data_IF_713647756808
#
_entry.id   IF_713647756808
#
_cell.length_a   1.000
_cell.length_b   1.000
_cell.length_c   1.000
_cell.angle_alpha   90.00
_cell.angle_beta   90.00
_cell.angle_gamma   90.00
#
_symmetry.space_group_name_H-M   'P 1'
#
loop_
_entity.id
_entity.type
_entity.pdbx_description
1 polymer ?
#
# COMPACT_ATOMS: atom_id res chain seq x y z
N UNK A 1 -0.43 4.14 6.43
CA UNK A 1 1.12 4.40 6.55
C UNK A 1 1.66 5.83 6.61
N UNK A 2 2.72 5.81 7.03
CA UNK A 2 3.38 6.94 6.83
C UNK A 2 4.20 7.23 5.68
N UNK A 3 4.22 6.71 4.65
CA UNK A 3 4.80 6.72 3.30
C UNK A 3 3.78 5.90 2.33
N UNK A 4 2.68 6.73 1.42
CA UNK A 4 1.69 5.86 0.36
C UNK A 4 2.23 5.57 -1.27
N UNK A 5 2.77 4.89 -1.40
CA UNK A 5 3.18 4.56 -3.50
C UNK A 5 1.63 4.63 -4.05
N UNK A 6 0.46 5.03 -3.97
CA UNK A 6 -0.54 4.98 -5.14
C UNK A 6 -0.28 6.15 -5.37
N UNK A 7 -0.56 5.55 -7.19
CA UNK A 7 -0.45 7.05 -8.06
C UNK A 7 -1.41 8.16 -7.65
N UNK A 8 -1.39 9.34 -7.62
CA UNK A 8 -2.32 10.58 -7.68
C UNK A 8 -3.37 10.30 -8.71
N UNK A 9 -2.82 9.78 -9.81
CA UNK A 9 -3.69 9.78 -10.87
C UNK A 9 -4.80 8.48 -11.15
N UNK A 10 -4.25 7.36 -10.04
CA UNK A 10 -5.56 6.96 -9.23
C UNK A 10 -6.61 7.40 -7.91
N UNK A 11 -6.00 8.33 -7.63
CA UNK A 11 -6.64 9.27 -6.19
C UNK A 11 -5.42 8.71 -5.28
N UNK A 12 -4.43 8.27 -5.20
CA UNK A 12 -3.27 8.69 -4.30
C UNK A 12 -4.27 8.13 -2.93
N UNK A 13 -3.48 8.17 -1.43
CA UNK A 13 -3.93 7.89 -0.44
C UNK A 13 -5.39 7.11 0.22
N UNK A 14 -6.21 8.07 -0.58
CA UNK A 14 -7.64 8.31 -0.25
C UNK A 14 -8.22 7.04 -1.02
N UNK A 15 -7.68 6.88 -2.69
CA UNK A 15 -8.35 5.59 -3.19
C UNK A 15 -8.08 4.34 -2.74
N UNK A 16 -8.86 3.34 -2.81
CA UNK A 16 -8.91 1.93 -2.52
C UNK A 16 -9.76 1.31 -3.34
N UNK A 17 -9.07 -0.01 -4.15
CA UNK A 17 -10.35 -0.78 -4.96
C UNK A 17 -10.61 -1.65 -3.53
N UNK A 18 -11.73 -2.09 -4.34
CA UNK A 18 -12.96 -3.54 -4.01
C UNK A 18 -11.92 -4.54 -3.28
N UNK A 19 -11.99 -4.82 -2.33
CA UNK A 19 -11.73 -6.42 -1.80
C UNK A 19 -12.11 -7.44 -2.93
N UNK A 20 -11.23 -7.97 -3.68
CA UNK A 20 -11.56 -9.41 -4.46
C UNK A 20 -10.75 -10.18 -4.29
N UNK A 21 -10.91 -11.27 -4.64
CA UNK A 21 -10.44 -12.59 -4.80
C UNK A 21 -8.82 -12.72 -5.54
N UNK A 22 -8.64 -11.53 -6.36
CA UNK A 22 -7.35 -11.66 -7.10
C UNK A 22 -6.85 -10.97 -6.86
N UNK A 23 -6.32 -10.21 -5.45
CA UNK A 23 -6.21 -9.05 -4.66
C UNK A 23 -5.14 -8.48 -5.08
N UNK A 24 -5.57 -7.52 -5.58
CA UNK A 24 -4.93 -5.95 -6.33
C UNK A 24 -4.18 -5.84 -5.53
N UNK A 25 -3.42 -4.86 -6.17
CA UNK A 25 -2.74 -4.15 -5.69
C UNK A 25 -3.11 -3.07 -4.47
N UNK A 26 -4.31 -2.53 -5.21
CA UNK A 26 -4.44 -1.02 -3.99
C UNK A 26 -6.30 -1.35 -3.49
N UNK A 27 -5.84 -2.57 -3.15
CA UNK A 27 -7.11 -3.25 -2.28
C UNK A 27 -6.44 -2.35 -0.84
N UNK A 28 -7.57 -2.54 0.21
CA UNK A 28 -7.22 -2.18 1.44
C UNK A 28 -6.62 -3.54 2.42
N UNK A 29 -5.77 -3.30 2.95
CA UNK A 29 -5.42 -4.27 3.76
C UNK A 29 -5.07 -3.31 5.39
N UNK A 30 -5.09 -4.21 6.68
CA UNK A 30 -4.93 -3.78 8.07
C UNK A 30 -3.95 -3.54 8.05
N UNK A 31 -3.33 -2.92 8.46
CA UNK A 31 -1.53 -2.58 9.36
C UNK A 31 -1.38 -1.77 10.49
N UNK A 32 -0.59 -2.40 11.54
CA UNK A 32 -0.28 -1.75 12.70
C UNK A 32 0.30 -0.44 12.35
N UNK A 33 -0.04 0.49 13.34
CA UNK A 33 1.13 1.60 13.15
C UNK A 33 0.41 2.95 14.09
N UNK A 34 1.32 3.39 14.79
CA UNK A 34 2.79 3.64 14.36
C UNK A 34 3.54 2.46 15.26
N UNK A 35 2.96 1.77 16.03
CA UNK A 35 4.09 0.12 16.47
C UNK A 35 3.42 -0.96 15.91
N UNK A 36 5.11 -1.56 15.10
CA UNK A 36 4.58 -2.37 14.01
C UNK A 36 4.02 -3.48 15.42
N UNK A 37 3.39 -4.33 14.58
CA UNK A 37 3.14 -6.10 14.98
C UNK A 37 4.26 -6.33 15.90
N UNK A 38 5.41 -6.45 15.57
CA UNK A 38 6.48 -7.24 16.00
C UNK A 38 7.32 -6.39 17.39
N UNK A 39 6.93 -5.06 16.94
CA UNK A 39 7.44 -4.37 18.58
C UNK A 39 5.88 -4.41 19.56
N UNK A 40 5.00 -5.03 19.62
CA UNK A 40 4.03 -5.24 20.40
C UNK A 40 3.11 -4.89 20.38
N UNK A 41 3.06 -4.16 18.75
CA UNK A 41 1.51 -3.07 18.44
C UNK A 41 0.29 -3.90 18.32
N UNK A 42 -0.82 -3.60 18.44
CA UNK A 42 -2.05 -4.42 19.18
C UNK A 42 -3.16 -3.86 17.94
N UNK A 43 -3.81 -4.66 17.62
CA UNK A 43 -5.55 -4.05 16.54
C UNK A 43 -5.91 -3.52 17.55
N UNK A 44 -5.91 -2.06 18.03
CA UNK A 44 -6.35 -1.18 19.03
C UNK A 44 -6.83 -0.02 17.49
N UNK A 45 -7.49 1.19 18.21
CA UNK A 45 -7.88 2.51 17.57
C UNK A 45 -7.18 2.66 17.08
N UNK A 46 -5.73 2.94 18.36
CA UNK A 46 -4.72 3.84 18.24
C UNK A 46 -3.49 3.42 17.35
N UNK A 47 -3.22 1.87 17.07
CA UNK A 47 -2.60 1.61 16.44
C UNK A 47 -3.07 0.73 15.07
N UNK A 48 -3.90 1.16 14.90
CA UNK A 48 -4.61 0.43 13.18
C UNK A 48 -4.87 1.65 12.17
N UNK A 49 -4.54 1.48 11.04
CA UNK A 49 -4.44 2.35 10.01
C UNK A 49 -5.28 1.36 8.73
N UNK A 50 -5.57 1.34 7.50
CA UNK A 50 -6.14 1.50 6.47
C UNK A 50 -4.71 1.81 6.04
N UNK A 51 -4.14 0.47 4.99
CA UNK A 51 -2.65 0.51 3.80
C UNK A 51 -3.55 -0.29 3.02
N UNK A 52 -3.17 0.10 1.66
CA UNK A 52 -2.88 -0.47 0.28
C UNK A 52 -1.87 -1.69 0.31
N UNK A 53 -2.54 -2.63 -0.19
CA UNK A 53 -1.97 -4.12 -0.11
C UNK A 53 -0.40 -4.13 -0.77
N UNK A 54 -0.30 -2.97 -2.29
CA UNK A 54 1.22 -3.00 -2.67
C UNK A 54 2.10 -2.28 -1.58
N UNK A 55 1.64 -1.13 -1.09
CA UNK A 55 2.40 -0.40 -0.13
C UNK A 55 2.69 -1.01 1.08
N UNK A 56 1.62 -1.91 1.81
CA UNK A 56 2.05 -2.33 3.04
C UNK A 56 3.42 -3.23 2.31
N UNK A 57 3.18 -4.06 1.39
CA UNK A 57 4.48 -5.13 0.98
C UNK A 57 5.86 -4.50 1.01
N UNK A 58 5.53 -2.85 0.33
CA UNK A 58 6.50 -2.12 0.11
C UNK A 58 7.15 -1.66 1.51
N UNK A 59 6.56 -1.06 2.39
CA UNK A 59 7.07 -0.94 3.68
C UNK A 59 7.60 -1.68 4.05
N UNK A 60 7.00 -3.23 4.57
CA UNK A 60 7.87 -4.48 4.91
C UNK A 60 9.07 -4.37 4.88
N UNK A 61 9.06 -4.65 2.75
CA UNK A 61 10.56 -4.45 2.19
C UNK A 61 11.26 -3.90 3.03
N UNK A 62 11.29 -2.34 3.04
CA UNK A 62 12.20 -1.66 3.21
C UNK A 62 12.44 -1.52 4.58
N UNK A 63 11.59 -2.07 5.36
CA UNK A 63 11.73 -2.54 6.93
C UNK A 63 12.60 -3.74 7.65
N UNK A 64 12.48 -4.99 6.56
CA UNK A 64 13.11 -5.88 6.13
C UNK A 64 14.45 -5.86 5.43
N UNK A 65 15.03 -4.51 4.82
CA UNK A 65 15.99 -4.93 3.95
C UNK A 65 15.56 -5.92 2.53
N UNK A 66 14.43 -6.18 2.43
CA UNK A 66 14.08 -7.00 1.06
C UNK A 66 14.48 -5.90 0.02
N UNK A 67 14.61 -6.76 -1.28
CA UNK A 67 14.93 -6.15 -2.54
C UNK A 67 13.11 -5.76 -2.72
N UNK A 68 12.75 -4.29 -2.95
CA UNK A 68 11.40 -4.04 -3.59
C UNK A 68 11.41 -3.05 -4.82
N UNK A 69 12.63 -3.33 -5.54
CA UNK A 69 12.27 -2.64 -7.06
C UNK A 69 11.52 -3.45 -7.74
N UNK A 70 10.88 -4.65 -7.99
CA UNK A 70 9.67 -5.15 -8.50
C UNK A 70 8.30 -4.77 -8.18
N UNK A 71 8.17 -4.36 -6.96
CA UNK A 71 6.74 -3.91 -6.49
C UNK A 71 6.72 -2.29 -7.11
N UNK A 72 7.97 -1.51 -6.44
CA UNK A 72 7.84 -0.04 -7.65
C UNK A 72 8.08 -0.25 -8.59
N UNK A 73 7.96 -0.68 -9.57
CA UNK A 73 7.94 -1.12 -11.18
C UNK A 73 6.41 -1.34 -11.23
N UNK A 74 5.83 -1.57 -10.38
CA UNK A 74 4.12 -2.14 -10.47
C UNK A 74 3.45 -0.42 -9.91
N UNK A 75 3.75 0.15 -9.23
CA UNK A 75 3.57 1.24 -9.01
C UNK A 75 3.19 2.10 -10.44
N UNK A 76 5.10 2.31 -10.85
CA UNK A 76 5.05 2.90 -12.17
C UNK A 76 4.13 2.50 -13.25
N UNK A 77 3.83 1.30 -13.30
CA UNK A 77 3.18 0.78 -14.14
C UNK A 77 1.35 0.85 -14.11
N UNK A 78 1.27 1.02 -13.02
CA UNK A 78 -0.21 1.40 -12.28
C UNK A 78 -0.48 2.79 -12.59
N UNK A 79 0.23 3.92 -12.46
CA UNK A 79 0.78 5.56 -13.00
C UNK A 79 0.66 5.02 -14.83
N UNK A 80 1.22 4.72 -15.13
CA UNK A 80 1.43 5.03 -16.59
C UNK A 80 -0.27 4.40 -17.08
N UNK A 81 -0.87 3.58 -16.72
CA UNK A 81 -2.02 2.63 -17.24
C UNK A 81 -3.07 3.87 -16.99
N UNK A 82 -2.94 4.25 -16.01
CA UNK A 82 -3.78 5.73 -14.90
C UNK A 82 -4.04 7.00 -16.12
N UNK A 83 -2.93 7.22 -16.32
CA UNK A 83 -2.43 8.55 -17.27
C UNK A 83 -3.32 8.27 -19.03
N UNK A 84 -2.98 6.81 -19.44
CA UNK A 84 -3.94 6.59 -19.96
C UNK A 84 -4.96 6.78 -20.46
N UNK A 85 -5.86 6.21 -19.28
CA UNK A 85 -7.19 5.81 -19.08
C UNK A 85 -7.83 7.24 -19.16
N UNK A 86 -6.98 8.87 -18.61
CA UNK A 86 -7.77 9.44 -17.77
C UNK A 86 -7.52 10.66 -19.52
N UNK A 87 -6.50 10.23 -20.43
CA UNK A 87 -6.55 11.03 -21.54
C UNK A 87 -7.36 10.58 -22.93
#
# INVERSE_FOLDING_TARGET
MPECFCPEELGGACYFEPVTAELSDWMPTHEHFPGSKREGGHRDLDNTVLAHRLCNRIDYSIGSGRPYAKDLARVKAARERAIQDNN
#
